data_IF_716885115006
#
_entry.id   IF_716885115006
#
_cell.length_a   1.000
_cell.length_b   1.000
_cell.length_c   1.000
_cell.angle_alpha   90.00
_cell.angle_beta   90.00
_cell.angle_gamma   90.00
#
_symmetry.space_group_name_H-M   'P 1'
#
loop_
_entity.id
_entity.type
_entity.pdbx_description
1 polymer ?
#
# COMPACT_ATOMS: atom_id res chain seq x y z
N UNK A 1 15.45 13.86 -14.16
CA UNK A 1 15.64 13.87 -16.09
C UNK A 1 14.70 13.09 -16.48
N UNK A 2 13.73 13.84 -16.68
CA UNK A 2 13.10 13.42 -17.35
C UNK A 2 13.46 13.09 -19.13
N UNK A 3 12.50 12.11 -19.34
CA UNK A 3 13.06 11.48 -20.73
C UNK A 3 12.65 12.29 -21.45
N UNK A 4 13.18 13.13 -21.99
CA UNK A 4 12.60 13.90 -24.02
C UNK A 4 12.53 12.90 -24.54
N UNK A 5 11.24 12.32 -24.39
CA UNK A 5 10.49 11.20 -25.78
C UNK A 5 10.72 12.19 -26.74
N UNK A 6 11.75 11.89 -27.91
CA UNK A 6 11.60 12.84 -28.71
C UNK A 6 11.02 11.84 -29.99
N UNK A 7 9.34 12.57 -30.30
CA UNK A 7 8.51 12.14 -30.67
C UNK A 7 9.07 12.41 -32.15
N UNK A 8 8.65 11.13 -32.88
CA UNK A 8 9.18 10.95 -34.28
C UNK A 8 7.65 10.59 -35.16
N UNK A 9 7.44 11.08 -36.08
CA UNK A 9 6.33 10.94 -37.22
C UNK A 9 6.87 10.11 -38.45
N UNK A 10 5.84 8.94 -38.64
CA UNK A 10 5.75 8.16 -39.58
C UNK A 10 4.66 7.57 -40.25
N UNK A 11 5.06 7.77 -41.62
CA UNK A 11 4.31 7.34 -42.67
C UNK A 11 3.27 5.98 -42.74
N UNK A 12 2.46 5.51 -42.60
CA UNK A 12 1.57 4.49 -42.75
C UNK A 12 1.61 4.10 -43.96
N UNK A 13 2.32 2.97 -44.38
CA UNK A 13 2.49 2.37 -45.90
C UNK A 13 1.69 1.31 -45.94
N UNK A 14 0.80 0.81 -47.68
CA UNK A 14 0.26 -0.35 -47.66
C UNK A 14 1.17 -1.30 -48.36
N UNK A 15 1.01 -2.38 -48.26
CA UNK A 15 1.13 -3.83 -48.81
C UNK A 15 0.79 -4.72 -49.17
N UNK A 16 0.70 -5.03 -49.84
CA UNK A 16 -0.48 -6.55 -50.77
C UNK A 16 -1.21 -6.18 -50.31
N UNK A 17 -1.92 -5.24 -50.33
CA UNK A 17 -3.35 -4.45 -50.60
C UNK A 17 -4.54 -4.27 -49.44
N UNK A 18 -4.06 -4.96 -48.41
CA UNK A 18 -4.84 -5.19 -46.79
C UNK A 18 -4.00 -5.02 -46.34
N UNK A 19 -2.26 -4.55 -45.62
CA UNK A 19 -1.54 -4.94 -44.91
C UNK A 19 -0.66 -3.37 -44.65
N UNK A 20 -0.58 -2.88 -43.33
CA UNK A 20 -0.21 -1.17 -42.72
C UNK A 20 0.67 -1.77 -42.37
N UNK A 21 2.07 -0.97 -42.81
CA UNK A 21 3.22 -1.03 -42.16
C UNK A 21 3.48 0.62 -41.75
N UNK A 22 4.40 0.11 -40.55
CA UNK A 22 4.85 1.34 -39.94
C UNK A 22 6.57 1.47 -39.82
N UNK A 23 7.28 1.73 -40.00
CA UNK A 23 8.93 1.89 -39.62
C UNK A 23 9.12 2.29 -37.90
N UNK A 24 9.84 1.02 -37.18
CA UNK A 24 9.76 1.59 -36.22
C UNK A 24 11.68 2.19 -35.84
N UNK A 25 11.17 3.13 -34.57
CA UNK A 25 12.79 3.65 -34.19
C UNK A 25 14.52 3.04 -34.21
N UNK A 26 15.46 2.92 -34.92
CA UNK A 26 16.38 3.04 -35.32
C UNK A 26 17.17 2.48 -33.73
N UNK A 27 17.03 3.62 -32.86
CA UNK A 27 17.33 4.03 -31.71
C UNK A 27 16.73 2.95 -30.58
N UNK A 28 15.50 2.98 -31.12
CA UNK A 28 14.66 1.54 -30.06
C UNK A 28 14.70 -0.09 -30.49
N UNK A 29 15.23 -0.39 -31.82
CA UNK A 29 15.73 -1.53 -32.41
C UNK A 29 17.14 -1.79 -31.41
N UNK A 30 17.80 -1.03 -31.32
CA UNK A 30 19.65 -1.44 -30.99
C UNK A 30 19.20 -1.26 -29.59
N UNK A 31 18.46 -0.29 -28.75
CA UNK A 31 18.56 -0.38 -27.37
C UNK A 31 17.95 -2.19 -26.94
N UNK A 32 16.40 -2.52 -27.53
CA UNK A 32 16.34 -3.82 -27.48
C UNK A 32 17.12 -4.70 -27.93
N UNK A 33 18.55 -4.83 -28.88
CA UNK A 33 19.11 -5.75 -29.66
C UNK A 33 18.23 -6.80 -30.36
N UNK A 34 17.66 -5.74 -30.99
CA UNK A 34 16.33 -6.49 -32.14
C UNK A 34 17.46 -6.74 -33.06
N UNK A 35 17.10 -7.77 -34.21
CA UNK A 35 17.65 -8.20 -35.52
C UNK A 35 16.75 -8.30 -36.50
N UNK A 36 16.55 -8.31 -37.76
CA UNK A 36 15.77 -8.75 -38.83
C UNK A 36 15.03 -9.99 -38.65
N UNK A 37 13.75 -10.09 -38.58
CA UNK A 37 12.98 -11.67 -38.32
C UNK A 37 12.40 -11.71 -37.38
N UNK A 38 13.45 -10.82 -36.04
CA UNK A 38 13.01 -11.17 -34.25
C UNK A 38 11.53 -10.59 -34.38
N UNK A 39 10.88 -11.24 -33.54
CA UNK A 39 9.51 -11.15 -33.27
C UNK A 39 9.03 -10.36 -31.94
N UNK A 40 8.24 -9.25 -32.41
CA UNK A 40 7.71 -8.34 -32.39
C UNK A 40 6.01 -8.53 -31.40
N UNK A 41 5.70 -8.25 -30.21
CA UNK A 41 4.19 -8.03 -29.45
C UNK A 41 3.65 -6.76 -29.99
N UNK A 42 2.16 -6.94 -31.13
CA UNK A 42 1.74 -5.65 -31.33
C UNK A 42 0.35 -5.94 -30.57
N UNK A 43 0.16 -4.62 -29.46
CA UNK A 43 -1.04 -4.72 -28.83
C UNK A 43 -1.88 -3.27 -28.99
N UNK A 44 -3.24 -3.17 -29.06
CA UNK A 44 -4.13 -2.25 -29.13
C UNK A 44 -4.62 -1.88 -27.95
N UNK A 45 -3.74 -0.96 -27.39
CA UNK A 45 -4.53 -0.10 -25.84
C UNK A 45 -5.99 0.18 -25.64
N UNK A 46 -6.33 0.16 -24.84
CA UNK A 46 -8.03 1.14 -24.64
C UNK A 46 -7.90 2.45 -24.99
N UNK A 47 -6.76 2.71 -24.96
CA UNK A 47 -6.80 4.54 -25.06
C UNK A 47 -6.82 4.65 -26.32
N UNK A 48 -6.86 3.45 -27.31
CA UNK A 48 -6.63 3.69 -29.17
C UNK A 48 -5.32 3.61 -29.74
N UNK A 49 -4.06 3.76 -28.84
CA UNK A 49 -2.88 3.63 -28.84
C UNK A 49 -2.23 2.21 -29.27
N UNK A 50 -1.37 1.98 -30.31
CA UNK A 50 -0.60 0.89 -30.24
C UNK A 50 0.95 0.85 -29.89
N UNK A 51 1.22 -0.30 -28.82
CA UNK A 51 2.42 -0.22 -27.85
C UNK A 51 3.07 -1.63 -28.64
N UNK A 52 4.27 -1.47 -28.95
CA UNK A 52 5.18 -2.64 -29.46
C UNK A 52 6.11 -3.17 -28.16
N UNK A 53 6.27 -4.33 -28.44
CA UNK A 53 7.21 -4.23 -27.32
C UNK A 53 8.29 -5.93 -27.78
N UNK A 54 9.52 -6.09 -27.45
CA UNK A 54 9.90 -7.18 -27.86
C UNK A 54 9.59 -8.52 -27.59
N UNK A 55 9.57 -9.58 -28.11
CA UNK A 55 8.73 -10.93 -28.16
C UNK A 55 9.44 -11.31 -26.63
N UNK A 56 10.93 -11.15 -26.41
CA UNK A 56 11.86 -11.64 -25.43
C UNK A 56 12.01 -10.67 -24.72
N UNK A 57 11.28 -9.95 -23.77
CA UNK A 57 12.28 -8.77 -22.78
C UNK A 57 12.99 -9.78 -22.08
N UNK A 58 14.37 -9.31 -22.30
CA UNK A 58 15.24 -9.08 -20.52
C UNK A 58 14.73 -8.72 -19.46
N UNK A 59 14.60 -9.30 -18.97
CA UNK A 59 14.56 -9.02 -17.25
C UNK A 59 15.56 -7.65 -16.68
N UNK A 60 15.24 -6.56 -16.81
CA UNK A 60 16.39 -5.66 -16.37
C UNK A 60 16.48 -5.24 -15.05
N UNK A 61 17.47 -5.85 -14.61
CA UNK A 61 17.35 -5.55 -13.36
C UNK A 61 17.50 -4.04 -12.70
N UNK A 62 16.65 -3.57 -11.94
CA UNK A 62 17.04 -2.38 -11.37
C UNK A 62 17.83 -2.16 -9.72
N UNK A 63 19.24 -1.46 -10.30
CA UNK A 63 19.98 -1.57 -9.47
C UNK A 63 20.18 0.16 -9.04
N UNK A 64 19.85 0.21 -7.70
CA UNK A 64 19.59 1.66 -6.99
C UNK A 64 21.31 1.80 -6.58
N UNK A 65 22.23 2.57 -6.76
CA UNK A 65 23.61 2.99 -5.76
C UNK A 65 22.93 4.17 -4.57
N UNK A 66 23.08 3.76 -3.42
CA UNK A 66 23.39 5.12 -2.57
C UNK A 66 24.59 5.31 -1.92
N UNK A 67 25.02 6.34 -1.88
CA UNK A 67 26.54 6.66 -1.53
C UNK A 67 26.21 8.10 -0.53
N UNK A 68 26.48 6.89 0.92
CA UNK A 68 26.26 7.64 1.73
C UNK A 68 27.40 9.28 2.12
N UNK A 69 28.18 9.39 0.95
CA UNK A 69 29.03 10.63 0.88
C UNK A 69 28.52 11.75 0.72
N UNK A 70 27.12 11.49 -0.21
CA UNK A 70 26.24 12.53 -1.20
C UNK A 70 24.94 12.61 0.05
N UNK A 71 24.78 11.87 0.58
CA UNK A 71 23.72 12.59 1.57
C UNK A 71 23.92 13.11 2.90
N UNK A 72 22.87 13.69 3.92
CA UNK A 72 22.99 13.51 4.92
C UNK A 72 22.75 12.14 6.07
N UNK A 73 24.16 12.42 7.12
CA UNK A 73 23.82 11.41 8.23
C UNK A 73 22.80 10.23 8.44
N UNK A 74 21.67 10.76 8.60
CA UNK A 74 20.69 10.20 9.28
C UNK A 74 19.79 9.89 7.99
N UNK A 75 20.15 9.71 6.76
CA UNK A 75 18.81 8.97 5.67
C UNK A 75 19.17 7.88 4.95
N UNK A 76 20.05 7.30 5.24
CA UNK A 76 20.48 6.03 4.90
C UNK A 76 18.90 4.83 4.84
N UNK A 77 18.23 5.20 6.30
CA UNK A 77 16.83 4.63 6.14
C UNK A 77 15.95 4.56 5.12
N UNK A 78 15.79 6.56 5.16
CA UNK A 78 14.82 6.77 3.94
C UNK A 78 15.15 6.09 2.91
N UNK A 79 16.46 6.09 2.43
CA UNK A 79 17.03 5.89 1.30
C UNK A 79 16.71 4.36 1.06
N UNK A 80 17.07 3.54 1.37
CA UNK A 80 16.70 2.18 1.95
C UNK A 80 15.47 1.94 1.42
N UNK A 81 14.48 2.40 2.00
CA UNK A 81 12.92 2.39 1.89
C UNK A 81 12.50 2.92 0.81
N UNK A 82 12.75 4.20 0.14
CA UNK A 82 12.55 4.85 -0.95
C UNK A 82 13.19 4.08 -2.03
N UNK A 83 14.32 3.10 -2.30
CA UNK A 83 14.71 2.14 -3.22
C UNK A 83 14.05 1.23 -3.43
N UNK A 84 13.55 0.68 -1.98
CA UNK A 84 12.82 -0.75 -1.97
C UNK A 84 11.26 -0.48 -2.78
N UNK A 85 10.26 0.87 -2.20
CA UNK A 85 9.23 1.06 -2.87
C UNK A 85 9.25 1.93 -4.65
N UNK A 86 10.17 2.03 -4.68
CA UNK A 86 10.49 3.02 -6.69
C UNK A 86 10.66 1.15 -7.20
N UNK A 87 10.74 -0.23 -6.74
CA UNK A 87 10.96 -1.04 -7.03
C UNK A 87 12.52 -1.61 -7.66
N UNK A 88 13.31 -1.25 -6.69
CA UNK A 88 14.80 -1.49 -7.36
C UNK A 88 14.92 -3.43 -6.60
N UNK A 89 15.59 -3.77 -7.72
CA UNK A 89 15.95 -5.50 -7.52
C UNK A 89 17.15 -5.45 -6.70
N UNK A 90 17.97 -4.49 -6.57
CA UNK A 90 19.47 -4.85 -6.03
C UNK A 90 19.65 -3.13 -5.46
N UNK A 91 19.64 -2.83 -3.99
CA UNK A 91 20.46 -1.77 -3.75
C UNK A 91 21.72 -1.91 -3.44
N UNK A 92 22.32 -1.00 -3.98
CA UNK A 92 23.76 -0.83 -3.30
C UNK A 92 24.23 -0.15 -2.04
N UNK A 93 24.70 0.08 -0.95
CA UNK A 93 24.89 0.91 -0.31
C UNK A 93 26.50 0.97 0.02
N UNK A 94 27.49 1.96 -0.56
CA UNK A 94 28.57 2.44 -0.96
C UNK A 94 28.61 3.53 0.19
N UNK A 95 30.18 3.71 0.79
CA UNK A 95 31.05 5.06 1.74
C UNK A 95 32.35 4.51 1.26
N UNK A 96 33.06 5.75 0.91
CA UNK A 96 34.35 5.25 0.86
C UNK A 96 35.59 5.21 1.70
N UNK A 97 34.72 5.95 2.98
CA UNK A 97 36.15 5.64 4.29
C UNK A 97 35.46 4.09 5.04
N UNK A 98 34.73 3.56 4.41
CA UNK A 98 33.98 2.16 5.03
C UNK A 98 32.94 2.06 5.37
N UNK A 99 31.87 1.31 5.75
CA UNK A 99 30.63 0.99 6.04
C UNK A 99 30.89 0.34 7.81
N UNK A 100 29.88 1.69 8.73
CA UNK A 100 30.41 1.72 9.97
C UNK A 100 29.01 0.67 11.01
N UNK A 101 29.34 0.21 12.12
CA UNK A 101 28.26 -0.55 12.83
C UNK A 101 26.96 -0.11 12.61
N UNK A 102 26.83 1.68 12.58
CA UNK A 102 25.69 1.86 12.80
C UNK A 102 25.27 1.98 11.23
N UNK A 103 25.78 2.13 10.52
CA UNK A 103 25.18 1.63 8.84
C UNK A 103 24.41 0.26 8.91
N UNK A 104 25.42 -0.47 9.05
CA UNK A 104 24.78 -2.47 9.05
C UNK A 104 23.55 -2.53 9.97
N UNK A 105 23.72 -1.77 11.03
CA UNK A 105 22.39 -1.86 12.05
C UNK A 105 21.41 -1.34 11.42
N UNK A 106 21.10 0.06 10.60
CA UNK A 106 20.28 0.40 9.57
C UNK A 106 19.85 -0.01 8.94
N UNK A 107 20.88 -1.12 8.17
CA UNK A 107 20.31 -1.90 6.75
C UNK A 107 19.80 -3.05 7.39
N UNK A 108 20.44 -3.63 8.85
CA UNK A 108 19.25 -4.73 9.53
C UNK A 108 18.03 -4.30 9.98
N UNK A 109 17.71 -3.19 10.03
CA UNK A 109 16.67 -2.28 11.07
C UNK A 109 15.51 -2.78 10.04
N UNK A 110 15.92 -2.61 8.32
CA UNK A 110 15.21 -2.56 7.00
C UNK A 110 14.78 -3.55 6.56
N UNK A 111 15.83 -4.58 7.01
CA UNK A 111 15.51 -5.63 6.14
C UNK A 111 14.60 -6.30 7.41
N UNK A 112 14.17 -5.98 8.39
CA UNK A 112 13.02 -6.24 9.36
C UNK A 112 11.33 -5.39 8.99
N UNK A 113 12.21 -4.67 8.63
CA UNK A 113 10.73 -3.32 8.29
C UNK A 113 10.19 -4.07 6.55
N UNK A 114 11.00 -4.72 6.27
CA UNK A 114 10.61 -4.44 4.73
C UNK A 114 9.84 -6.28 4.38
N UNK A 115 9.61 -6.32 2.89
CA UNK A 115 9.26 -7.93 2.98
C UNK A 115 10.63 -8.42 1.53
N UNK A 116 11.11 -9.50 1.81
CA UNK A 116 10.97 -10.38 0.55
C UNK A 116 13.01 -9.72 -0.05
N UNK A 117 13.84 -9.10 0.56
CA UNK A 117 15.21 -8.14 0.46
C UNK A 117 15.53 -9.06 1.71
N UNK A 118 17.09 -9.13 0.97
CA UNK A 118 18.11 -10.04 1.73
C UNK A 118 19.81 -9.28 1.51
N UNK A 119 20.27 -9.02 2.24
CA UNK A 119 21.76 -8.96 1.91
C UNK A 119 22.62 -10.16 1.05
N UNK A 120 23.23 -9.80 0.12
CA UNK A 120 23.82 -10.90 -1.03
C UNK A 120 25.29 -10.45 -0.97
N UNK A 121 26.01 -9.37 -0.35
CA UNK A 121 27.39 -8.82 -0.58
C UNK A 121 27.44 -8.07 0.29
N UNK A 122 28.67 -7.97 1.50
CA UNK A 122 28.67 -7.33 2.80
C UNK A 122 30.57 -6.93 2.86
N UNK A 123 30.72 -6.09 2.19
CA UNK A 123 31.94 -5.98 2.26
C UNK A 123 31.99 -4.70 2.91
N UNK A 124 33.95 -4.30 3.25
CA UNK A 124 34.11 -2.78 4.24
C UNK A 124 33.85 -1.53 3.58
N UNK A 125 33.80 -1.54 2.14
CA UNK A 125 33.27 -0.23 1.41
C UNK A 125 31.76 -0.28 0.52
N UNK A 126 31.00 -1.31 0.30
CA UNK A 126 30.33 -1.63 -0.19
C UNK A 126 29.25 -3.06 0.46
N UNK A 127 27.64 -2.27 0.23
CA UNK A 127 26.84 -3.82 1.38
C UNK A 127 25.77 -3.29 0.11
N UNK A 128 25.31 -4.81 -0.31
CA UNK A 128 24.36 -5.24 -1.59
C UNK A 128 23.49 -5.87 -1.17
N UNK A 129 22.36 -5.52 -1.21
CA UNK A 129 21.37 -5.77 -0.91
C UNK A 129 19.79 -6.10 -1.89
N UNK A 130 19.65 -7.02 -2.16
CA UNK A 130 18.65 -8.12 -3.28
C UNK A 130 17.14 -8.72 -2.99
N UNK A 131 16.58 -7.94 -4.29
CA UNK A 131 15.15 -8.53 -3.89
C UNK A 131 15.34 -10.16 -4.18
N UNK A 132 14.29 -11.26 -3.40
CA UNK A 132 13.82 -12.20 -3.60
C UNK A 132 12.29 -12.51 -4.00
N UNK A 133 11.60 -11.77 -3.84
CA UNK A 133 10.10 -11.44 -4.26
C UNK A 133 10.26 -11.58 -5.90
N UNK A 134 9.71 -12.47 -6.50
CA UNK A 134 8.64 -12.09 -7.82
C UNK A 134 7.80 -11.31 -7.47
N UNK A 135 7.22 -9.77 -8.22
CA UNK A 135 6.10 -8.97 -7.84
C UNK A 135 4.53 -9.76 -8.42
N UNK A 136 4.77 -11.09 -9.00
CA UNK A 136 3.89 -11.81 -9.51
C UNK A 136 3.35 -12.53 -8.49
N UNK A 137 4.06 -13.15 -7.44
CA UNK A 137 3.46 -14.30 -6.63
C UNK A 137 3.15 -14.08 -5.58
N UNK A 138 2.89 -12.32 -5.31
CA UNK A 138 1.81 -11.82 -4.22
C UNK A 138 0.82 -11.07 -4.68
N UNK A 139 -0.36 -11.53 -5.01
CA UNK A 139 -1.43 -10.80 -5.23
C UNK A 139 -1.93 -9.37 -4.23
N UNK A 140 -1.34 -8.19 -5.03
CA UNK A 140 -2.19 -7.03 -3.84
C UNK A 140 -3.02 -7.85 -2.95
N UNK A 141 -4.33 -7.72 -3.37
CA UNK A 141 -5.66 -8.47 -2.40
C UNK A 141 -5.05 -9.12 -1.13
N UNK A 142 -4.27 -9.93 -1.62
CA UNK A 142 -3.73 -10.90 -0.29
C UNK A 142 -2.72 -10.25 0.76
N UNK A 143 -2.18 -9.12 0.46
CA UNK A 143 -1.66 -8.59 1.04
C UNK A 143 -2.31 -7.36 1.76
N UNK A 144 -3.60 -6.94 1.59
CA UNK A 144 -4.41 -6.00 1.98
C UNK A 144 -5.37 -6.62 3.14
N UNK A 145 -5.41 -8.02 2.48
CA UNK A 145 -6.84 -8.82 3.37
C UNK A 145 -5.59 -8.85 4.79
N UNK A 146 -4.79 -9.44 4.50
CA UNK A 146 -3.77 -9.44 5.82
C UNK A 146 -3.44 -7.87 6.61
N UNK A 147 -3.71 -7.13 6.09
CA UNK A 147 -3.76 -5.62 6.85
C UNK A 147 -4.69 -5.73 7.47
N UNK A 148 -6.08 -5.84 7.01
CA UNK A 148 -7.29 -5.95 7.80
C UNK A 148 -7.31 -7.32 8.22
N UNK A 149 -7.02 -8.38 8.44
CA UNK A 149 -7.22 -9.76 9.63
C UNK A 149 -5.88 -8.97 10.55
N UNK A 150 -4.73 -8.43 10.16
CA UNK A 150 -4.44 -7.66 11.76
C UNK A 150 -4.67 -6.82 12.42
N UNK A 151 -5.80 -5.51 11.29
CA UNK A 151 -5.99 -4.40 12.19
C UNK A 151 -7.18 -4.92 13.22
N UNK A 152 -8.14 -5.83 12.78
CA UNK A 152 -9.21 -6.12 13.24
C UNK A 152 -9.09 -7.11 14.20
N UNK A 153 -7.76 -7.96 14.19
CA UNK A 153 -7.58 -8.32 15.23
C UNK A 153 -7.24 -8.03 16.95
N UNK A 154 -6.05 -6.84 16.21
CA UNK A 154 -5.99 -5.93 17.16
C UNK A 154 -7.30 -5.21 18.64
N UNK A 155 -8.18 -4.76 17.31
CA UNK A 155 -9.33 -4.27 18.41
C UNK A 155 -10.60 -5.03 18.99
N UNK A 156 -9.91 -6.37 18.07
CA UNK A 156 -10.87 -7.24 18.52
C UNK A 156 -9.98 -7.65 20.17
N UNK A 157 -9.24 -7.78 19.69
CA UNK A 157 -8.34 -8.53 21.18
C UNK A 157 -8.72 -7.20 22.08
N UNK A 158 -8.08 -5.90 22.00
CA UNK A 158 -8.43 -5.20 22.92
C UNK A 158 -10.02 -5.13 23.68
N UNK A 159 -11.19 -5.00 22.80
CA UNK A 159 -12.00 -5.67 23.41
C UNK A 159 -12.44 -6.18 24.48
N UNK A 160 -11.53 -7.58 24.16
CA UNK A 160 -11.92 -8.81 24.77
C UNK A 160 -11.09 -8.92 26.39
N UNK A 161 -10.14 -8.01 26.32
CA UNK A 161 -8.95 -7.79 27.36
C UNK A 161 -9.89 -6.57 28.29
N UNK A 162 -10.70 -6.07 27.58
CA UNK A 162 -11.57 -4.93 28.53
C UNK A 162 -12.76 -5.59 29.15
N UNK A 163 -13.49 -7.05 28.65
CA UNK A 163 -14.54 -7.50 28.88
C UNK A 163 -13.67 -8.72 29.78
N UNK A 164 -12.65 -8.45 29.97
CA UNK A 164 -12.25 -9.78 31.27
C UNK A 164 -11.02 -11.09 30.47
N UNK A 165 -10.61 -10.61 29.44
CA UNK A 165 -9.69 -11.58 28.82
C UNK A 165 -7.87 -11.08 28.96
N UNK A 166 -7.20 -12.14 29.09
CA UNK A 166 -5.88 -12.10 29.42
C UNK A 166 -5.32 -11.11 28.65
N UNK A 167 -4.47 -10.02 28.98
CA UNK A 167 -3.85 -9.16 28.59
C UNK A 167 -2.66 -9.68 27.50
N UNK A 168 -2.44 -11.22 27.68
CA UNK A 168 -1.84 -11.80 26.58
C UNK A 168 -2.02 -11.84 24.99
N UNK A 169 -3.25 -11.38 25.25
CA UNK A 169 -3.63 -11.61 24.18
C UNK A 169 -3.33 -10.23 22.70
N UNK A 170 -2.95 -8.85 24.12
CA UNK A 170 -2.33 -8.04 23.26
C UNK A 170 -0.71 -7.79 23.70
N UNK A 171 0.28 -8.92 23.56
CA UNK A 171 1.65 -8.82 23.96
C UNK A 171 2.71 -8.74 22.56
N UNK A 172 1.76 -8.87 21.47
CA UNK A 172 2.73 -8.94 19.98
C UNK A 172 1.96 -7.52 19.36
N UNK A 173 1.00 -6.77 20.01
CA UNK A 173 0.67 -5.53 19.18
C UNK A 173 1.77 -4.67 18.51
N UNK A 174 2.42 -4.65 18.79
CA UNK A 174 3.71 -4.07 18.61
C UNK A 174 4.39 -4.65 17.20
N UNK A 175 4.26 -5.88 17.46
CA UNK A 175 4.43 -7.17 16.31
C UNK A 175 3.58 -7.08 15.03
N UNK A 176 2.22 -6.89 15.62
CA UNK A 176 0.97 -6.78 14.84
C UNK A 176 1.49 -5.42 13.36
N UNK A 177 1.50 -4.44 14.17
CA UNK A 177 1.74 -3.26 13.45
C UNK A 177 3.06 -2.68 12.52
N UNK A 178 3.87 -3.52 12.98
CA UNK A 178 5.30 -3.38 12.17
C UNK A 178 4.82 -4.73 10.92
N UNK A 179 4.11 -5.73 11.18
CA UNK A 179 3.57 -5.96 10.07
C UNK A 179 2.34 -5.74 9.07
N UNK A 180 1.95 -4.53 9.61
CA UNK A 180 0.97 -4.38 8.59
C UNK A 180 1.51 -2.99 8.24
N UNK A 181 2.55 -2.08 8.56
CA UNK A 181 3.96 -1.52 7.95
C UNK A 181 4.33 -2.09 6.51
N UNK A 182 5.07 -3.26 6.85
CA UNK A 182 5.75 -3.80 6.12
C UNK A 182 5.02 -4.78 4.51
N UNK A 183 3.66 -4.66 5.06
CA UNK A 183 3.01 -4.65 3.99
C UNK A 183 2.64 -3.72 3.09
N UNK A 184 2.46 -2.45 3.84
CA UNK A 184 2.28 -1.18 2.84
C UNK A 184 3.08 -1.06 2.89
N UNK A 185 4.65 -1.39 2.64
CA UNK A 185 5.85 -1.06 1.87
C UNK A 185 5.80 -1.81 0.86
N UNK A 186 5.24 -3.19 0.41
CA UNK A 186 5.52 -4.32 -0.11
C UNK A 186 4.55 -3.80 -1.21
N UNK A 187 3.19 -3.68 -0.89
CA UNK A 187 1.87 -3.03 -2.01
C UNK A 187 2.23 -1.68 -2.65
N UNK A 188 3.32 -0.82 -1.92
CA UNK A 188 3.57 0.23 -2.76
C UNK A 188 4.76 0.28 -3.67
N UNK A 189 5.57 -0.68 -3.04
CA UNK A 189 6.78 -1.55 -4.26
C UNK A 189 5.77 -2.21 -5.34
N UNK A 190 4.67 -2.83 -5.24
CA UNK A 190 4.27 -3.45 -6.12
C UNK A 190 3.45 -2.54 -7.09
N UNK A 191 2.85 -1.88 -6.71
CA UNK A 191 1.92 -0.97 -7.44
C UNK A 191 2.69 -0.06 -8.20
N UNK A 192 4.25 0.26 -7.85
CA UNK A 192 5.14 1.17 -8.63
C UNK A 192 6.02 0.37 -9.81
N UNK A 193 5.77 -0.84 -9.23
CA UNK A 193 6.03 -1.51 -10.61
C UNK A 193 5.50 -1.79 -11.58
N UNK A 194 4.04 -1.89 -11.09
CA UNK A 194 2.94 -1.82 -12.42
C UNK A 194 3.01 -0.27 -13.08
N UNK A 195 3.00 0.36 -12.14
CA UNK A 195 2.95 1.76 -13.22
C UNK A 195 4.23 2.44 -14.08
N UNK A 196 5.10 1.75 -13.85
CA UNK A 196 6.62 1.85 -14.76
C UNK A 196 6.63 1.04 -15.84
N UNK A 197 5.91 -0.62 -15.82
CA UNK A 197 6.16 -1.65 -16.49
C UNK A 197 4.75 -2.16 -16.78
N UNK A 198 4.22 -2.16 -18.05
CA UNK A 198 3.15 -2.74 -18.80
C UNK A 198 3.56 -3.83 -18.77
N UNK A 199 4.11 -4.82 -18.49
CA UNK A 199 4.30 -6.27 -18.90
C UNK A 199 4.12 -6.63 -17.27
N UNK A 200 4.53 -6.11 -16.27
CA UNK A 200 4.23 -6.40 -14.70
C UNK A 200 2.66 -6.20 -14.51
N UNK A 201 2.36 -5.10 -14.90
CA UNK A 201 0.47 -4.67 -15.04
C UNK A 201 0.03 -5.97 -15.97
N UNK A 202 0.21 -6.42 -16.76
CA UNK A 202 -0.35 -8.16 -17.31
C UNK A 202 0.08 -8.91 -16.58
N UNK A 203 0.99 -8.94 -15.92
CA UNK A 203 1.43 -10.40 -15.31
C UNK A 203 0.88 -10.61 -13.96
N UNK A 204 0.60 -9.22 -13.28
CA UNK A 204 -0.38 -9.18 -11.57
C UNK A 204 -1.79 -8.99 -12.46
N UNK A 205 -2.03 -8.65 -13.78
CA UNK A 205 -3.72 -8.67 -14.11
C UNK A 205 -4.53 -7.60 -13.58
N UNK A 206 -3.94 -6.57 -13.22
CA UNK A 206 -4.21 -5.15 -12.45
C UNK A 206 -4.25 -4.22 -12.97
N UNK A 207 -4.85 -3.21 -13.92
CA UNK A 207 -4.53 -2.24 -14.51
C UNK A 207 -3.76 -0.82 -13.15
N UNK A 208 -3.55 0.06 -14.19
CA UNK A 208 -2.92 1.28 -13.07
C UNK A 208 -4.05 2.20 -12.19
N UNK A 209 -5.38 2.11 -12.73
CA UNK A 209 -5.72 2.82 -11.98
C UNK A 209 -5.97 1.94 -10.74
N UNK A 210 -6.46 0.71 -11.05
CA UNK A 210 -6.53 0.24 -9.63
C UNK A 210 -5.38 -0.11 -9.37
N UNK A 211 -4.46 -0.15 -9.20
CA UNK A 211 -2.85 -0.72 -8.59
C UNK A 211 -2.72 0.54 -7.81
N UNK A 212 -3.31 2.09 -8.37
CA UNK A 212 -3.22 2.99 -7.43
C UNK A 212 -4.39 3.04 -6.24
N UNK A 213 -5.02 2.57 -6.64
CA UNK A 213 -6.12 2.37 -5.59
C UNK A 213 -6.00 1.65 -4.29
N UNK A 214 -5.26 0.50 -4.68
CA UNK A 214 -4.97 -0.94 -3.75
C UNK A 214 -3.81 0.23 -3.08
N UNK A 215 -2.91 0.90 -3.36
CA UNK A 215 -1.67 1.68 -2.55
C UNK A 215 -2.62 2.75 -1.77
N UNK A 216 -3.88 3.80 -1.51
CA UNK A 216 -4.55 4.44 -1.53
C UNK A 216 -5.35 3.20 -0.04
N UNK A 217 -5.99 2.05 -0.37
CA UNK A 217 -6.04 1.70 1.06
C UNK A 217 -5.37 0.85 1.30
N UNK A 218 -4.02 0.35 0.93
CA UNK A 218 -2.81 -0.20 1.88
C UNK A 218 -2.49 1.01 3.10
N UNK A 219 -2.80 2.32 2.86
CA UNK A 219 -2.19 4.00 3.53
C UNK A 219 -3.25 3.84 4.47
N UNK A 220 -4.76 3.71 4.12
CA UNK A 220 -5.76 3.40 5.18
C UNK A 220 -5.88 2.24 6.25
N UNK A 221 -5.14 0.97 5.97
CA UNK A 221 -4.84 0.17 6.36
C UNK A 221 -3.86 0.20 7.61
N UNK A 222 -3.09 0.96 7.35
CA UNK A 222 -1.47 1.50 7.82
C UNK A 222 -2.44 2.72 8.60
N UNK A 223 -2.90 3.50 8.40
CA UNK A 223 -3.31 4.54 9.56
C UNK A 223 -4.48 3.87 10.67
N UNK A 224 -5.33 2.79 10.56
CA UNK A 224 -6.05 2.13 11.00
C UNK A 224 -5.33 1.49 12.36
N UNK A 225 -4.07 0.79 11.74
CA UNK A 225 -3.46 -0.32 12.17
C UNK A 225 -2.44 0.80 13.14
N UNK A 226 -2.28 1.92 12.95
CA UNK A 226 -1.72 2.82 14.03
C UNK A 226 -2.71 3.15 15.36
N UNK A 227 -4.09 3.42 14.60
CA UNK A 227 -4.65 3.61 15.70
C UNK A 227 -4.83 2.18 16.71
N UNK A 228 -5.55 1.53 15.96
CA UNK A 228 -5.68 0.23 16.64
C UNK A 228 -4.62 -0.23 17.65
N UNK A 229 -2.98 -0.06 16.77
CA UNK A 229 -2.09 -0.02 18.03
C UNK A 229 -1.70 0.74 19.19
N UNK A 230 -2.33 2.02 19.23
CA UNK A 230 -2.37 2.68 20.44
C UNK A 230 -3.55 2.82 21.15
N UNK A 231 -4.88 2.01 20.67
CA UNK A 231 -6.15 1.41 21.69
C UNK A 231 -5.49 0.06 22.33
N UNK A 232 -4.57 -0.70 21.22
CA UNK A 232 -4.12 -1.63 22.23
C UNK A 232 -3.04 -1.13 23.59
N UNK A 233 -2.02 -0.52 23.39
CA UNK A 233 -1.25 0.34 24.03
C UNK A 233 -1.93 0.76 25.27
N UNK A 234 -2.89 1.64 25.01
CA UNK A 234 -3.36 2.45 26.17
C UNK A 234 -4.61 1.40 26.67
N UNK A 235 -5.27 -0.09 26.49
CA UNK A 235 -5.74 -0.96 27.55
C UNK A 235 -4.66 -1.73 28.61
N UNK A 236 -3.48 -1.93 27.78
CA UNK A 236 -1.97 -2.55 28.42
C UNK A 236 -1.79 -1.69 28.93
N UNK A 237 -1.74 -0.76 29.06
CA UNK A 237 -1.19 0.46 30.16
C UNK A 237 -1.93 0.66 31.14
N UNK A 238 -3.24 0.24 31.11
CA UNK A 238 -4.45 0.79 32.15
C UNK A 238 -4.44 0.10 33.26
N UNK A 239 -3.98 -1.52 32.94
CA UNK A 239 -3.83 -3.05 33.36
C UNK A 239 -5.05 -3.34 34.53
N UNK A 240 -6.33 -2.80 33.95
CA UNK A 240 -7.59 -3.21 34.56
C UNK A 240 -7.47 -2.04 35.55
N UNK A 241 -7.36 -0.89 35.38
CA UNK A 241 -7.76 0.49 36.24
C UNK A 241 -8.99 1.25 34.83
N UNK A 242 -9.11 0.73 33.40
CA UNK A 242 -9.79 1.48 32.73
C UNK A 242 -11.46 0.62 33.33
N UNK A 243 -12.38 1.55 33.77
CA UNK A 243 -13.44 0.91 33.91
C UNK A 243 -14.42 1.84 32.73
N UNK A 244 -13.91 1.14 31.50
CA UNK A 244 -15.11 1.50 30.58
C UNK A 244 -15.63 0.75 30.52
N UNK A 245 -16.96 0.78 30.35
CA UNK A 245 -17.84 -0.46 29.84
C UNK A 245 -17.79 -0.39 28.12
N UNK A 246 -17.81 -1.56 27.53
CA UNK A 246 -18.03 -2.41 26.21
C UNK A 246 -18.98 -1.61 25.13
N UNK A 247 -20.29 -1.72 26.50
CA UNK A 247 -21.67 -1.43 26.01
C UNK A 247 -22.39 0.07 25.70
N UNK A 248 -20.94 0.94 26.63
CA UNK A 248 -21.10 2.04 26.12
C UNK A 248 -20.34 3.23 25.71
N UNK A 249 -20.59 4.61 24.99
CA UNK A 249 -20.10 5.20 23.78
C UNK A 249 -18.84 5.34 25.14
N UNK A 250 -17.39 5.44 24.26
CA UNK A 250 -17.09 5.76 22.66
C UNK A 250 -16.91 3.84 22.55
N UNK A 251 -16.97 3.01 23.09
CA UNK A 251 -16.22 1.41 22.90
C UNK A 251 -17.40 1.06 22.09
N UNK A 252 -18.69 1.08 22.83
CA UNK A 252 -20.00 0.73 21.59
C UNK A 252 -19.73 0.96 20.60
N UNK A 253 -19.07 1.76 19.58
CA UNK A 253 -18.68 2.06 18.22
C UNK A 253 -18.21 1.48 17.62
N UNK A 254 -16.91 0.25 18.19
CA UNK A 254 -15.94 -0.46 17.81
C UNK A 254 -16.40 -1.76 17.13
N UNK A 255 -17.09 -2.15 17.57
CA UNK A 255 -18.22 -3.22 16.87
C UNK A 255 -19.09 -2.96 15.58
N UNK A 256 -19.69 -1.70 15.66
CA UNK A 256 -20.13 -0.84 14.04
C UNK A 256 -19.13 -0.40 13.72
N UNK A 257 -17.96 -0.20 13.81
CA UNK A 257 -16.71 0.10 12.82
C UNK A 257 -16.28 -1.19 12.55
N UNK A 258 -16.35 -2.35 12.78
CA UNK A 258 -15.82 -3.77 12.72
C UNK A 258 -16.71 -4.03 12.10
N UNK A 259 -17.90 -4.60 12.20
CA UNK A 259 -18.79 -4.57 10.91
C UNK A 259 -18.81 -3.82 9.73
N UNK A 260 -19.33 -2.57 10.05
CA UNK A 260 -19.07 -2.08 8.60
C UNK A 260 -17.42 -2.18 7.58
N UNK A 261 -16.50 -2.43 8.44
CA UNK A 261 -14.95 -2.27 7.74
C UNK A 261 -15.33 -4.00 7.13
N UNK A 262 -15.63 -5.12 8.02
CA UNK A 262 -15.97 -6.38 7.47
C UNK A 262 -17.01 -6.21 5.97
N UNK A 263 -17.58 -5.48 5.82
CA UNK A 263 -18.45 -5.79 4.98
C UNK A 263 -17.84 -4.79 3.47
N UNK A 264 -17.24 -4.35 3.89
CA UNK A 264 -16.24 -3.02 2.68
C UNK A 264 -15.58 -3.77 2.34
N UNK A 265 -14.84 -4.95 3.07
CA UNK A 265 -13.34 -5.26 2.71
C UNK A 265 -14.09 -6.60 1.93
N UNK A 266 -15.07 -7.60 2.20
CA UNK A 266 -16.03 -8.40 1.62
C UNK A 266 -16.26 -7.90 0.01
N UNK A 267 -16.68 -6.90 0.16
CA UNK A 267 -17.29 -5.84 -0.93
C UNK A 267 -15.95 -5.96 -2.35
N UNK A 268 -15.19 -5.62 -1.63
CA UNK A 268 -13.86 -5.72 -3.07
C UNK A 268 -14.08 -6.71 -3.74
N UNK A 269 -14.85 -7.95 -2.99
CA UNK A 269 -15.07 -9.40 -4.31
C UNK A 269 -16.60 -9.01 -5.07
N UNK A 270 -17.60 -8.78 -4.07
CA UNK A 270 -18.73 -8.63 -4.62
C UNK A 270 -19.34 -7.50 -5.33
N UNK A 271 -18.46 -6.72 -4.92
CA UNK A 271 -18.42 -5.62 -5.85
C UNK A 271 -20.11 -4.72 -6.17
N UNK A 272 -20.97 -4.47 -4.92
CA UNK A 272 -22.17 -4.26 -4.73
C UNK A 272 -22.17 -2.53 -4.21
N UNK A 273 -22.66 -1.92 -4.86
CA UNK A 273 -22.18 -0.29 -4.03
C UNK A 273 -23.45 0.06 -3.07
N UNK A 274 -24.11 -0.57 -2.87
CA UNK A 274 -25.87 -0.31 -2.00
C UNK A 274 -24.76 -0.82 -0.68
N UNK A 275 -24.03 -1.98 -0.40
CA UNK A 275 -23.55 -2.11 0.69
C UNK A 275 -22.58 -1.33 1.38
N UNK A 276 -21.76 -1.01 0.42
CA UNK A 276 -20.90 0.33 0.11
C UNK A 276 -21.33 1.25 1.04
N UNK A 277 -22.38 2.05 0.38
CA UNK A 277 -23.08 3.16 0.65
C UNK A 277 -24.12 2.97 2.41
N UNK A 278 -24.42 1.65 2.53
CA UNK A 278 -25.17 1.56 3.59
C UNK A 278 -24.18 1.45 4.71
N UNK A 279 -22.77 0.80 4.67
CA UNK A 279 -21.81 0.84 5.46
C UNK A 279 -21.18 2.00 5.96
N UNK A 280 -21.00 2.99 4.87
CA UNK A 280 -20.54 4.06 4.78
C UNK A 280 -21.56 5.44 6.07
N UNK A 281 -22.63 4.90 5.58
CA UNK A 281 -24.07 5.68 6.70
C UNK A 281 -23.83 5.33 7.78
N UNK A 282 -23.81 3.61 8.01
CA UNK A 282 -23.64 3.50 9.56
C UNK A 282 -22.30 4.52 10.15
N UNK A 283 -21.15 4.67 9.78
CA UNK A 283 -20.05 5.18 10.45
C UNK A 283 -20.40 6.86 10.12
N UNK A 284 -21.15 7.22 9.78
CA UNK A 284 -21.05 8.78 9.55
C UNK A 284 -22.53 9.04 10.46
N UNK A 285 -22.91 8.37 11.07
CA UNK A 285 -23.69 7.78 12.00
C UNK A 285 -23.33 8.34 13.05
N UNK A 286 -22.24 6.74 13.36
CA UNK A 286 -21.27 6.85 14.38
C UNK A 286 -20.64 8.01 15.15
N UNK A 287 -19.90 8.48 14.04
CA UNK A 287 -18.97 9.85 14.20
C UNK A 287 -20.29 11.01 14.69
N UNK A 288 -21.29 11.67 14.50
CA UNK A 288 -22.05 12.14 14.81
C UNK A 288 -22.07 11.81 16.44
N UNK A 289 -23.06 10.47 16.62
CA UNK A 289 -23.15 10.20 18.45
C UNK A 289 -22.18 10.46 19.07
N UNK A 290 -20.13 9.85 18.76
CA UNK A 290 -19.30 10.33 19.08
C UNK A 290 -19.05 11.77 19.56
N UNK A 291 -19.38 12.83 18.89
CA UNK A 291 -19.22 13.97 19.48
C UNK A 291 -20.19 14.46 19.82
N UNK A 292 -21.45 13.81 20.25
CA UNK A 292 -22.50 13.75 20.79
C UNK A 292 -22.21 13.60 22.41
N UNK A 293 -21.58 12.43 22.35
CA UNK A 293 -20.81 11.60 23.66
C UNK A 293 -19.73 12.59 24.14
N UNK A 294 -18.79 13.55 23.33
CA UNK A 294 -17.77 14.02 23.42
C UNK A 294 -18.23 15.40 24.30
N UNK A 295 -19.62 16.46 23.91
CA UNK A 295 -20.27 16.97 24.54
C UNK A 295 -20.55 16.79 25.77
N UNK A 296 -21.12 15.70 26.10
CA UNK A 296 -21.39 15.42 27.16
C UNK A 296 -20.23 15.02 27.93
N UNK A 297 -19.29 14.76 27.72
CA UNK A 297 -18.00 14.66 28.47
C UNK A 297 -17.68 15.88 29.23
N UNK A 298 -17.41 16.95 28.41
CA UNK A 298 -16.90 17.94 28.73
C UNK A 298 -17.91 19.09 29.94
N UNK A 299 -19.23 18.33 29.85
CA UNK A 299 -20.26 18.67 30.79
C UNK A 299 -20.39 18.17 32.18
N UNK A 300 -19.27 17.17 32.11
CA UNK A 300 -18.94 15.64 33.53
C UNK A 300 -18.38 16.14 34.61
N UNK A 301 -18.31 16.53 35.65
CA UNK A 301 -17.23 16.46 36.54
C UNK A 301 -16.43 15.03 37.21
N UNK A 302 -16.16 14.62 36.21
CA UNK A 302 -15.20 12.97 35.74
C UNK A 302 -13.58 13.66 36.19
N UNK A 303 -12.73 12.70 37.02
CA UNK A 303 -11.72 13.08 36.98
C UNK A 303 -11.02 13.15 35.76
N UNK A 304 -9.76 14.00 35.51
CA UNK A 304 -9.13 14.32 34.17
C UNK A 304 -8.54 13.03 33.45
N UNK A 305 -7.99 12.46 34.44
CA UNK A 305 -7.43 11.48 33.84
C UNK A 305 -8.40 10.58 33.09
N UNK A 306 -9.56 10.32 33.53
CA UNK A 306 -10.90 9.46 32.46
C UNK A 306 -11.34 9.87 31.40
N UNK A 307 -11.34 11.21 32.12
CA UNK A 307 -11.94 12.40 30.55
C UNK A 307 -10.58 12.17 29.91
N UNK A 308 -9.38 12.29 29.78
CA UNK A 308 -8.44 11.80 28.93
C UNK A 308 -8.10 10.95 27.81
N UNK A 309 -8.53 9.48 28.99
CA UNK A 309 -8.85 8.28 28.42
C UNK A 309 -9.97 8.37 26.93
N UNK A 310 -11.00 8.88 27.77
CA UNK A 310 -12.21 8.45 26.81
C UNK A 310 -12.29 9.48 25.48
N UNK A 311 -11.84 10.47 25.78
CA UNK A 311 -11.47 11.25 24.81
C UNK A 311 -10.17 10.59 23.57
N UNK A 312 -9.34 9.76 24.08
CA UNK A 312 -8.36 9.37 23.38
C UNK A 312 -9.35 8.19 22.60
N UNK A 313 -9.66 7.21 23.52
CA UNK A 313 -10.62 6.32 22.41
C UNK A 313 -11.61 6.98 21.58
N UNK A 314 -12.50 8.04 21.86
CA UNK A 314 -13.31 8.27 21.09
C UNK A 314 -12.48 8.80 19.69
N UNK A 315 -11.63 9.63 19.75
CA UNK A 315 -10.59 10.66 18.46
C UNK A 315 -10.08 8.81 18.24
N UNK A 316 -9.56 7.77 18.47
CA UNK A 316 -9.50 6.93 17.93
C UNK A 316 -10.81 6.26 17.02
N UNK A 317 -11.70 5.75 17.80
CA UNK A 317 -12.73 5.33 17.20
C UNK A 317 -13.30 6.41 15.62
N UNK A 318 -13.42 7.55 16.39
CA UNK A 318 -13.64 8.59 15.45
C UNK A 318 -12.59 7.93 13.89
N UNK A 319 -11.45 8.34 13.69
CA UNK A 319 -10.19 7.87 12.90
C UNK A 319 -10.51 6.51 12.38
N UNK A 320 -10.79 5.63 12.80
CA UNK A 320 -11.00 3.88 12.54
C UNK A 320 -12.38 4.65 11.74
N UNK A 321 -13.54 4.87 12.14
CA UNK A 321 -14.65 5.38 11.40
C UNK A 321 -14.40 6.08 10.34
N UNK A 322 -13.40 7.34 10.13
CA UNK A 322 -13.32 7.80 9.10
C UNK A 322 -12.30 7.44 7.74
N UNK A 323 -11.34 6.47 8.33
CA UNK A 323 -10.25 5.89 6.46
C UNK A 323 -10.95 4.96 6.29
N UNK A 324 -12.15 4.31 6.84
CA UNK A 324 -13.29 3.24 6.77
C UNK A 324 -14.33 3.74 5.72
N UNK A 325 -15.04 4.79 5.85
CA UNK A 325 -15.46 5.82 5.53
C UNK A 325 -14.20 6.16 3.69
N UNK A 326 -13.39 6.61 4.06
CA UNK A 326 -12.59 7.31 2.59
C UNK A 326 -12.46 5.68 2.10
N UNK A 327 -12.43 4.72 2.49
CA UNK A 327 -12.10 3.06 2.03
C UNK A 327 -13.38 3.19 1.16
N UNK A 328 -14.29 3.01 1.73
CA UNK A 328 -15.79 2.63 0.62
C UNK A 328 -15.86 3.91 -0.31
N UNK A 329 -15.41 5.63 -0.18
CA UNK A 329 -15.24 5.85 -1.25
C UNK A 329 -14.47 5.32 -2.41
N UNK A 330 -13.03 4.48 -2.10
CA UNK A 330 -11.92 4.84 -2.97
C UNK A 330 -12.74 3.06 -3.76
N UNK A 331 -13.02 2.38 -3.12
CA UNK A 331 -13.80 0.96 -3.78
C UNK A 331 -15.26 0.84 -4.67
N UNK A 332 -15.93 2.31 -4.12
CA UNK A 332 -16.90 3.10 -5.34
C UNK A 332 -15.97 3.53 -6.23
N UNK A 333 -15.16 4.37 -6.55
CA UNK A 333 -14.21 4.74 -7.75
C UNK A 333 -13.72 3.94 -8.48
N UNK A 334 -12.99 2.68 -7.59
CA UNK A 334 -12.59 1.61 -8.55
C UNK A 334 -13.40 0.45 -9.77
N UNK A 335 -15.01 0.40 -8.94
CA UNK A 335 -15.96 0.13 -9.05
C UNK A 335 -17.06 0.25 -10.65
N UNK A 336 -16.52 2.03 -10.42
CA UNK A 336 -17.29 2.90 -11.21
C UNK A 336 -16.11 2.61 -12.56
N UNK A 337 -15.02 2.89 -12.23
CA UNK A 337 -14.25 2.91 -13.12
C UNK A 337 -13.78 1.64 -14.25
N UNK A 338 -14.25 0.86 -13.89
CA UNK A 338 -14.15 -0.84 -14.30
C UNK A 338 -15.72 -0.92 -15.31
N UNK A 339 -16.42 -0.07 -15.41
CA UNK A 339 -18.02 0.02 -15.77
C UNK A 339 -18.22 1.59 -16.93
N UNK A 340 -16.47 2.06 -17.19
CA UNK A 340 -16.66 3.15 -18.29
C UNK A 340 -16.60 2.17 -19.83
N UNK A 341 -17.79 2.99 -20.55
CA UNK A 341 -18.03 2.06 -21.73
C UNK A 341 -17.11 3.89 -22.53
N UNK A 342 -16.16 2.95 -23.15
CA UNK A 342 -15.02 4.22 -23.91
C UNK A 342 -15.65 3.74 -25.56
N UNK A 343 -17.12 5.50 -25.70
CA UNK A 343 -17.29 5.41 -27.05
C UNK A 343 -16.43 6.20 -27.61
N UNK A 344 -15.92 5.65 -28.59
CA UNK A 344 -15.06 6.30 -30.05
C UNK A 344 -16.20 7.24 -30.42
N UNK A 345 -16.16 8.97 -30.51
CA UNK A 345 -17.28 9.52 -31.37
C UNK A 345 -16.29 9.65 -32.72
N UNK A 346 -16.63 8.90 -34.01
CA UNK A 346 -16.15 9.11 -35.43
C UNK A 346 -16.38 10.71 -35.54
N UNK A 347 -15.17 10.94 -35.89
CA UNK A 347 -14.91 12.44 -35.87
C UNK A 347 -14.88 12.41 -37.57
#
# INVERSE_FOLDING_TARGET
MGLESKVEFRKLQVTGGSTYIVSLPKTWIKANNLNPSDIVSVEQLPSGEVQITPHEVKETKRTVSIDLSKYPTNSLYDCLVGAYVSGADTIKVVRNDGLGSKDRRVVRQFLRDTRGMEISDDGTKSLSIVSLLNPNELPLQVSLNRMYLLVTSLVEDALAVLEGEDYELLSDYDDRERQIDARRLLVNRQVAMVLQNHQIEREIGINRYSAMEHSVMAHYFERMGDHANTLARLVVEQKGELKLSTSDAPMSFLPVWLSALRDIVRNMYSKEIRVLTEGKQNLVDAIVELGKHEEKLMATSKQHSELLIEFRISEITRRLCGYTIDMSETLINMLLSGRTDISVKEV
#
